data_IF_379413109525
#
_entry.id   IF_379413109525
#
_cell.length_a   1.000
_cell.length_b   1.000
_cell.length_c   1.000
_cell.angle_alpha   90.00
_cell.angle_beta   90.00
_cell.angle_gamma   90.00
#
_symmetry.space_group_name_H-M   'P 1'
#
loop_
_entity.id
_entity.type
_entity.pdbx_description
1 polymer ?
#
# COMPACT_ATOMS: atom_id res chain seq x y z
N UNK A 1 10.10 -18.43 -22.09
CA UNK A 1 10.30 -19.44 -23.29
C UNK A 1 8.44 -20.20 -23.28
N UNK A 2 8.01 -20.73 -22.20
CA UNK A 2 6.85 -20.95 -22.02
C UNK A 2 5.84 -20.30 -23.02
N UNK A 3 5.22 -19.24 -23.21
CA UNK A 3 4.04 -18.12 -23.99
C UNK A 3 4.74 -18.33 -25.30
N UNK A 4 5.71 -18.21 -25.76
CA UNK A 4 6.33 -17.96 -27.42
C UNK A 4 5.61 -19.21 -27.64
N UNK A 5 6.05 -20.56 -26.89
CA UNK A 5 5.64 -21.69 -27.86
C UNK A 5 4.79 -22.01 -27.86
N UNK A 6 3.31 -21.81 -26.46
CA UNK A 6 2.40 -21.48 -26.81
C UNK A 6 1.59 -20.85 -28.00
N UNK A 7 2.10 -19.75 -27.85
CA UNK A 7 1.73 -18.73 -29.56
C UNK A 7 1.59 -19.57 -30.71
N UNK A 8 3.19 -19.70 -30.84
CA UNK A 8 3.32 -20.86 -32.13
C UNK A 8 2.66 -21.70 -32.53
N UNK A 9 2.43 -22.40 -31.20
CA UNK A 9 1.09 -23.92 -31.27
C UNK A 9 -0.31 -23.35 -31.95
N UNK A 10 -0.50 -22.02 -31.15
CA UNK A 10 -1.70 -21.57 -31.70
C UNK A 10 -1.81 -21.18 -32.99
N UNK A 11 -0.63 -20.39 -33.86
CA UNK A 11 0.00 -19.58 -35.08
C UNK A 11 -0.50 -21.24 -36.23
N UNK A 12 0.20 -21.92 -35.67
CA UNK A 12 0.32 -23.24 -36.10
C UNK A 12 -1.06 -23.82 -36.35
N UNK A 13 -1.76 -24.37 -35.49
CA UNK A 13 -3.14 -24.72 -35.52
C UNK A 13 -3.83 -24.05 -36.22
N UNK A 14 -3.98 -22.95 -35.95
CA UNK A 14 -4.64 -21.42 -37.54
C UNK A 14 -4.45 -21.76 -38.62
N UNK A 15 -2.97 -22.37 -38.65
CA UNK A 15 -2.57 -22.65 -39.97
C UNK A 15 -3.34 -23.65 -40.62
N UNK A 16 -3.31 -24.57 -39.97
CA UNK A 16 -3.22 -26.26 -40.10
C UNK A 16 -5.44 -26.08 -40.55
N UNK A 17 -6.26 -25.42 -40.06
CA UNK A 17 -7.35 -24.96 -39.92
C UNK A 17 -8.04 -24.49 -41.40
N UNK A 18 -6.92 -23.53 -41.78
CA UNK A 18 -7.48 -22.99 -43.00
C UNK A 18 -7.50 -23.43 -44.50
N UNK A 19 -7.62 -25.05 -44.46
CA UNK A 19 -7.41 -25.54 -45.07
C UNK A 19 -6.34 -25.10 -46.70
N UNK A 20 -5.05 -24.40 -46.59
CA UNK A 20 -4.16 -24.14 -46.96
C UNK A 20 -3.28 -25.26 -47.24
N UNK A 21 -3.09 -25.98 -48.14
CA UNK A 21 -2.23 -26.64 -48.43
C UNK A 21 -0.75 -25.83 -48.68
N UNK A 22 -0.14 -26.36 -47.26
CA UNK A 22 1.13 -25.79 -46.99
C UNK A 22 2.28 -27.25 -45.70
N UNK A 23 2.89 -28.15 -46.76
CA UNK A 23 3.45 -28.83 -46.05
C UNK A 23 4.83 -28.54 -45.08
N UNK A 24 5.02 -27.69 -44.62
CA UNK A 24 6.19 -26.97 -44.25
C UNK A 24 6.01 -25.18 -43.83
N UNK A 25 5.14 -25.12 -42.70
CA UNK A 25 4.84 -23.37 -43.44
C UNK A 25 6.11 -23.27 -41.92
N UNK A 26 6.31 -21.97 -42.59
CA UNK A 26 7.17 -21.31 -41.87
C UNK A 26 6.86 -19.41 -41.54
N UNK A 27 6.50 -19.44 -40.47
CA UNK A 27 6.46 -17.97 -39.65
C UNK A 27 7.27 -16.80 -39.35
N UNK A 28 6.98 -16.24 -40.18
CA UNK A 28 7.49 -14.56 -39.61
C UNK A 28 6.83 -13.64 -39.10
N UNK A 29 7.28 -12.89 -38.43
CA UNK A 29 6.77 -11.92 -37.65
C UNK A 29 6.47 -10.43 -38.04
N UNK A 30 5.04 -10.09 -38.50
CA UNK A 30 5.02 -9.05 -39.29
C UNK A 30 4.47 -7.70 -38.90
N UNK A 31 4.08 -8.16 -37.54
CA UNK A 31 3.53 -6.80 -37.11
C UNK A 31 3.72 -6.99 -35.12
N UNK A 32 4.01 -6.11 -34.75
CA UNK A 32 3.86 -5.82 -33.53
C UNK A 32 2.85 -5.17 -33.49
N UNK A 33 2.42 -4.80 -32.26
CA UNK A 33 1.12 -4.12 -31.81
C UNK A 33 1.72 -3.52 -29.98
N UNK A 34 1.89 -3.00 -29.39
CA UNK A 34 2.03 -2.38 -28.57
C UNK A 34 0.63 -2.03 -27.93
N UNK A 35 0.20 -2.88 -26.54
CA UNK A 35 -1.00 -2.56 -25.59
C UNK A 35 -0.76 -2.65 -24.33
N UNK A 36 -0.48 -0.92 -23.84
CA UNK A 36 0.08 -0.44 -22.65
C UNK A 36 1.39 -1.24 -22.64
N UNK A 37 2.03 -1.99 -21.34
CA UNK A 37 3.16 -2.68 -21.41
C UNK A 37 3.19 -4.19 -22.00
N UNK A 38 2.05 -4.42 -22.49
CA UNK A 38 2.18 -6.17 -23.29
C UNK A 38 2.12 -5.46 -25.01
N UNK A 39 2.17 -6.99 -25.58
CA UNK A 39 2.43 -6.82 -26.80
C UNK A 39 1.42 -7.88 -27.80
N UNK A 40 0.86 -7.33 -28.95
CA UNK A 40 0.34 -8.57 -29.71
C UNK A 40 0.89 -8.63 -30.56
N UNK A 41 1.31 -9.78 -31.24
CA UNK A 41 1.97 -9.88 -32.27
C UNK A 41 0.87 -10.38 -34.02
N UNK A 42 1.21 -10.49 -35.23
CA UNK A 42 0.81 -10.72 -36.67
C UNK A 42 1.62 -11.17 -37.18
N UNK A 43 1.62 -12.94 -37.25
CA UNK A 43 2.60 -13.92 -37.97
C UNK A 43 2.07 -14.12 -39.21
N UNK A 44 2.86 -13.93 -40.22
CA UNK A 44 2.87 -14.18 -41.61
C UNK A 44 3.24 -15.99 -42.00
N UNK A 45 2.81 -16.54 -42.75
CA UNK A 45 3.61 -17.92 -43.54
C UNK A 45 4.27 -17.10 -44.81
N UNK A 46 5.79 -17.49 -44.50
CA UNK A 46 6.65 -16.98 -46.07
C UNK A 46 6.09 -17.76 -47.01
N UNK A 47 5.55 -19.02 -46.71
CA UNK A 47 5.20 -20.22 -48.38
C UNK A 47 4.72 -20.03 -48.34
N UNK A 48 3.39 -19.94 -47.50
CA UNK A 48 1.77 -19.96 -48.39
C UNK A 48 1.34 -18.62 -47.82
N UNK A 49 0.23 -18.09 -48.32
CA UNK A 49 -1.21 -16.82 -47.76
C UNK A 49 -1.34 -16.26 -46.46
N UNK A 50 -0.89 -17.66 -45.93
CA UNK A 50 -1.58 -17.62 -44.45
C UNK A 50 -0.87 -16.10 -43.73
N UNK A 51 -1.74 -14.91 -42.78
CA UNK A 51 -1.46 -14.61 -42.25
C UNK A 51 -2.65 -14.78 -40.73
N UNK A 52 -1.64 -14.61 -39.72
CA UNK A 52 -2.31 -14.70 -38.58
C UNK A 52 -3.67 -14.07 -37.78
N UNK A 53 -4.66 -14.42 -36.95
CA UNK A 53 -5.08 -12.99 -36.26
C UNK A 53 -3.97 -12.41 -35.50
N UNK A 54 -4.46 -11.61 -34.62
CA UNK A 54 -3.46 -10.55 -33.53
C UNK A 54 -3.98 -11.18 -32.47
N UNK A 55 -2.59 -12.39 -31.97
CA UNK A 55 -2.37 -13.32 -30.98
C UNK A 55 -1.66 -12.66 -29.84
N UNK A 56 -2.23 -12.73 -28.69
CA UNK A 56 -1.65 -11.85 -27.28
C UNK A 56 -0.52 -12.38 -26.96
N UNK A 57 0.79 -11.74 -26.33
CA UNK A 57 1.89 -12.41 -25.86
C UNK A 57 1.92 -12.19 -24.41
N UNK A 58 0.32 -12.14 -23.92
CA UNK A 58 0.64 -11.56 -22.46
C UNK A 58 -1.23 -12.27 -21.90
N UNK A 59 -1.45 -12.33 -20.75
CA UNK A 59 -2.67 -12.63 -20.37
C UNK A 59 -3.74 -11.94 -20.18
N UNK A 60 -4.92 -11.66 -20.96
CA UNK A 60 -6.11 -11.12 -19.94
C UNK A 60 -6.88 -10.84 -19.41
N UNK A 61 -6.67 -10.09 -18.49
CA UNK A 61 -8.06 -9.90 -17.21
C UNK A 61 -9.40 -9.75 -17.90
N UNK A 62 -10.17 -11.06 -17.24
CA UNK A 62 -11.66 -10.89 -18.43
C UNK A 62 -12.63 -9.83 -17.21
N UNK A 63 -12.79 -8.68 -17.62
CA UNK A 63 -13.83 -7.86 -17.70
C UNK A 63 -14.92 -7.77 -18.16
N UNK A 64 -16.00 -7.35 -17.16
CA UNK A 64 -17.58 -7.26 -17.49
C UNK A 64 -18.29 -6.13 -18.12
N UNK A 65 -16.60 -5.32 -18.22
CA UNK A 65 -17.24 -4.10 -18.73
C UNK A 65 -17.18 -3.79 -19.98
N UNK A 66 -18.01 -2.48 -21.07
CA UNK A 66 -17.33 -2.28 -22.43
C UNK A 66 -16.20 -2.15 -22.88
N UNK A 67 -15.57 -2.91 -23.64
CA UNK A 67 -14.16 -2.58 -24.26
C UNK A 67 -13.16 -3.91 -24.11
N UNK A 68 -12.29 -3.46 -24.35
CA UNK A 68 -10.86 -5.19 -25.10
C UNK A 68 -10.39 -4.94 -23.19
N UNK A 69 -10.42 -6.72 -23.03
CA UNK A 69 -9.78 -6.80 -21.76
C UNK A 69 -8.09 -5.98 -21.67
N UNK A 70 -8.48 -5.35 -20.45
CA UNK A 70 -6.71 -5.33 -19.77
C UNK A 70 -5.49 -6.14 -20.11
N UNK A 71 -4.51 -5.98 -20.39
CA UNK A 71 -3.07 -6.92 -20.46
C UNK A 71 -2.47 -6.79 -18.64
N UNK A 72 -3.17 -8.15 -18.44
CA UNK A 72 -2.22 -8.44 -16.75
C UNK A 72 -0.75 -7.88 -16.25
N UNK A 73 -0.26 -7.61 -16.99
CA UNK A 73 1.19 -7.39 -16.73
C UNK A 73 1.17 -5.66 -16.24
N UNK A 74 -0.16 -4.73 -16.76
CA UNK A 74 -0.05 -3.55 -16.90
C UNK A 74 -0.80 -3.26 -15.47
N UNK A 75 -1.86 -3.80 -15.34
CA UNK A 75 -2.11 -4.27 -13.77
C UNK A 75 -1.41 -4.77 -12.91
N UNK A 76 -0.74 -5.22 -13.21
CA UNK A 76 0.31 -5.83 -11.80
C UNK A 76 1.14 -4.90 -11.88
N UNK A 77 1.69 -3.86 -12.77
CA UNK A 77 3.15 -3.18 -12.81
C UNK A 77 2.17 -1.53 -11.32
N UNK A 78 0.72 -1.55 -11.93
CA UNK A 78 0.34 -0.51 -11.21
C UNK A 78 -0.15 -0.97 -9.78
N UNK A 79 -0.15 -2.32 -9.57
CA UNK A 79 -0.82 -2.69 -8.24
C UNK A 79 1.29 -2.65 -7.40
N UNK A 80 2.08 -2.96 -8.19
CA UNK A 80 3.73 -3.71 -7.31
C UNK A 80 3.75 -1.39 -7.04
N UNK A 81 3.03 -0.65 -7.96
CA UNK A 81 3.72 0.75 -7.51
C UNK A 81 2.58 1.27 -6.49
N UNK A 82 1.90 0.39 -6.33
CA UNK A 82 0.87 0.72 -4.73
C UNK A 82 1.72 0.17 -3.16
N UNK A 83 2.81 -0.45 -3.71
CA UNK A 83 3.54 -0.93 -2.38
C UNK A 83 4.74 0.01 -2.36
N UNK A 84 4.92 0.77 -3.25
CA UNK A 84 6.05 1.72 -3.21
C UNK A 84 5.77 3.35 -3.18
N UNK A 85 6.60 3.77 -2.40
CA UNK A 85 6.15 5.26 -2.41
C UNK A 85 6.36 6.35 -3.90
N UNK A 86 6.55 5.33 -4.89
CA UNK A 86 6.86 5.76 -6.20
C UNK A 86 5.40 5.76 -7.28
N UNK A 87 5.07 7.31 -7.25
CA UNK A 87 3.92 7.57 -8.26
C UNK A 87 3.92 7.18 -9.77
N UNK A 88 3.21 7.19 -10.32
CA UNK A 88 3.12 6.79 -11.61
C UNK A 88 3.84 7.47 -12.54
N UNK A 89 3.90 8.53 -12.39
CA UNK A 89 5.15 9.50 -13.53
C UNK A 89 6.65 8.87 -13.04
N UNK A 90 7.00 8.83 -11.99
CA UNK A 90 8.00 7.70 -11.49
C UNK A 90 8.37 6.08 -12.44
N UNK A 91 7.28 5.97 -11.89
CA UNK A 91 7.11 4.37 -12.55
C UNK A 91 6.99 4.14 -14.16
N UNK A 92 6.59 5.28 -14.45
CA UNK A 92 6.58 5.34 -16.30
C UNK A 92 7.98 5.91 -16.91
N UNK A 93 8.97 6.46 -16.19
CA UNK A 93 10.01 7.08 -16.29
C UNK A 93 10.93 5.20 -15.92
N UNK A 94 10.59 5.26 -14.78
CA UNK A 94 11.47 4.01 -14.68
C UNK A 94 11.42 2.96 -16.02
N UNK A 95 10.08 2.78 -16.41
CA UNK A 95 10.02 1.74 -17.75
C UNK A 95 10.56 2.53 -18.91
N UNK A 96 10.56 3.63 -19.11
CA UNK A 96 10.80 4.33 -20.06
C UNK A 96 12.79 4.65 -20.06
N UNK A 97 12.89 4.91 -19.16
CA UNK A 97 14.62 5.18 -19.02
C UNK A 97 15.32 4.33 -18.34
N UNK A 98 14.87 3.43 -17.55
CA UNK A 98 15.51 2.72 -16.48
C UNK A 98 15.51 1.18 -16.89
N UNK A 99 14.43 0.65 -17.52
CA UNK A 99 14.59 -0.38 -18.48
C UNK A 99 14.32 -0.55 -20.02
N UNK A 100 14.13 0.52 -20.25
CA UNK A 100 13.88 0.55 -22.30
C UNK A 100 12.56 0.02 -22.33
N UNK A 101 11.62 0.11 -21.50
CA UNK A 101 10.32 -0.60 -21.88
C UNK A 101 9.26 0.49 -22.31
N UNK A 102 8.80 0.79 -23.31
CA UNK A 102 7.69 1.26 -23.63
C UNK A 102 7.02 1.48 -22.85
N UNK A 103 6.31 2.98 -22.04
CA UNK A 103 5.09 2.97 -20.79
C UNK A 103 3.85 2.69 -21.50
N UNK A 104 3.28 2.09 -20.91
CA UNK A 104 1.78 2.72 -20.94
C UNK A 104 1.50 4.32 -20.32
N UNK A 105 0.62 4.75 -21.14
CA UNK A 105 -0.13 5.97 -21.08
C UNK A 105 -0.46 5.83 -20.19
N UNK A 106 -0.45 7.70 -19.29
CA UNK A 106 -0.33 8.10 -17.80
C UNK A 106 -2.31 7.69 -17.51
N UNK A 107 -3.02 7.97 -18.04
CA UNK A 107 -4.29 7.82 -17.84
C UNK A 107 -4.53 6.45 -17.76
N UNK A 108 -4.04 5.19 -18.52
CA UNK A 108 -4.30 3.84 -18.68
C UNK A 108 -3.75 3.31 -16.96
N UNK A 109 -2.47 3.89 -17.02
CA UNK A 109 -2.12 3.48 -15.47
C UNK A 109 -2.99 4.01 -13.89
N UNK A 110 -2.81 5.32 -14.34
CA UNK A 110 -4.17 5.57 -13.37
C UNK A 110 -5.50 5.06 -13.39
N UNK A 111 -5.96 4.51 -14.68
CA UNK A 111 -6.96 3.93 -14.57
C UNK A 111 -6.50 2.70 -13.36
N UNK A 112 -5.81 1.95 -13.91
CA UNK A 112 -5.73 0.53 -13.44
C UNK A 112 -5.11 0.42 -11.67
N UNK A 113 -4.72 1.63 -11.49
CA UNK A 113 -4.13 2.16 -9.86
C UNK A 113 -5.03 2.35 -9.42
N UNK A 114 -6.20 2.86 -9.69
CA UNK A 114 -7.36 2.92 -9.19
C UNK A 114 -8.12 1.60 -8.42
N UNK A 115 -8.91 0.57 -10.10
CA UNK A 115 -9.06 -0.35 -9.59
C UNK A 115 -8.50 -1.40 -8.80
N UNK A 116 -7.09 -1.66 -8.40
CA UNK A 116 -6.12 -1.93 -7.70
C UNK A 116 -7.04 -1.59 -6.35
N UNK A 117 -6.71 -0.20 -6.23
CA UNK A 117 -6.56 0.57 -4.99
C UNK A 117 -8.27 0.01 -4.40
N UNK A 118 -9.15 -0.16 -4.87
CA UNK A 118 -10.40 -0.22 -4.98
C UNK A 118 -10.84 -2.11 -4.13
N UNK A 119 -9.86 -2.85 -5.26
CA UNK A 119 -9.44 -4.49 -4.66
C UNK A 119 -8.78 -4.81 -3.45
N UNK A 120 -7.84 -3.58 -2.85
CA UNK A 120 -6.78 -3.69 -1.92
C UNK A 120 -8.05 -3.45 -0.89
N UNK A 121 -8.54 -2.15 -0.93
CA UNK A 121 -9.46 -1.51 0.05
C UNK A 121 -10.90 -3.39 0.36
N UNK A 122 -11.42 -3.46 -0.42
CA UNK A 122 -12.24 -4.58 0.12
C UNK A 122 -11.33 -5.78 0.49
N UNK A 123 -10.36 -6.17 0.05
CA UNK A 123 -9.51 -7.31 0.38
C UNK A 123 -9.30 -6.87 1.80
N UNK A 124 -8.73 -5.62 2.39
CA UNK A 124 -8.29 -4.94 3.29
C UNK A 124 -9.63 -5.84 4.35
N UNK A 125 -10.68 -5.13 4.00
CA UNK A 125 -12.22 -4.51 4.80
C UNK A 125 -12.46 -6.04 5.49
N UNK A 126 -12.53 -7.18 4.25
CA UNK A 126 -12.43 -8.22 4.47
C UNK A 126 -11.70 -9.07 5.69
N UNK A 127 -10.43 -8.74 5.71
CA UNK A 127 -9.07 -9.23 6.16
C UNK A 127 -9.41 -9.05 7.49
N UNK A 128 -9.87 -7.71 7.64
CA UNK A 128 -9.64 -6.84 8.93
C UNK A 128 -11.10 -7.76 9.89
N UNK A 129 -11.63 -7.84 9.72
CA UNK A 129 -13.00 -8.70 9.46
C UNK A 129 -12.80 -10.29 10.41
N UNK A 130 -12.31 -11.11 9.26
CA UNK A 130 -11.72 -12.51 9.86
C UNK A 130 -11.12 -12.04 10.83
N UNK A 131 -9.83 -11.62 10.87
CA UNK A 131 -8.79 -11.07 12.04
C UNK A 131 -9.19 -10.46 13.64
N UNK A 132 -10.09 -9.80 13.25
CA UNK A 132 -11.22 -9.31 14.77
C UNK A 132 -11.90 -10.80 15.21
N UNK A 133 -12.58 -11.44 14.21
CA UNK A 133 -13.27 -12.87 14.87
C UNK A 133 -12.30 -13.43 15.58
N UNK A 134 -10.99 -13.70 14.89
CA UNK A 134 -10.15 -14.23 15.59
C UNK A 134 -9.76 -13.96 16.65
N UNK A 135 -9.92 -12.98 17.12
CA UNK A 135 -9.08 -12.18 18.02
C UNK A 135 -10.02 -12.11 19.23
N UNK A 136 -11.35 -12.27 18.63
CA UNK A 136 -12.91 -12.16 19.85
C UNK A 136 -12.58 -13.90 20.27
N UNK A 137 -12.31 -14.91 19.35
CA UNK A 137 -12.44 -16.14 19.90
C UNK A 137 -11.07 -16.38 20.71
N UNK A 138 -9.84 -15.77 20.29
CA UNK A 138 -9.27 -16.07 21.03
C UNK A 138 -9.08 -15.36 22.81
N UNK A 139 -9.83 -14.07 22.75
CA UNK A 139 -10.43 -13.64 24.06
C UNK A 139 -10.99 -14.42 24.85
N UNK A 140 -11.45 -14.96 24.18
CA UNK A 140 -12.92 -15.72 24.65
C UNK A 140 -12.04 -16.90 25.44
N UNK A 141 -11.15 -17.40 24.73
CA UNK A 141 -10.67 -18.62 25.15
C UNK A 141 -9.60 -18.49 26.31
N UNK A 142 -9.72 -17.51 26.34
CA UNK A 142 -8.34 -16.83 27.09
C UNK A 142 -9.03 -16.52 28.58
N UNK A 143 -10.54 -16.27 28.73
CA UNK A 143 -11.12 -16.09 29.54
C UNK A 143 -10.87 -14.27 30.20
N UNK A 144 -10.75 -13.42 29.26
CA UNK A 144 -10.83 -12.39 29.37
C UNK A 144 -12.41 -11.97 29.75
N UNK A 145 -11.93 -11.14 30.62
CA UNK A 145 -14.03 -10.58 30.82
C UNK A 145 -14.99 -9.61 30.14
N UNK A 146 -14.15 -9.36 28.96
CA UNK A 146 -14.47 -8.19 27.91
C UNK A 146 -13.80 -8.57 26.62
N UNK A 147 -14.17 -9.91 25.94
CA UNK A 147 -13.78 -10.38 24.90
C UNK A 147 -13.55 -8.81 23.70
N UNK A 148 -14.73 -8.05 23.40
CA UNK A 148 -14.38 -6.94 22.53
C UNK A 148 -13.82 -5.93 22.67
N UNK A 149 -12.71 -6.26 23.57
CA UNK A 149 -11.98 -5.11 24.01
C UNK A 149 -10.24 -5.33 22.90
N UNK A 150 -9.88 -4.72 22.18
CA UNK A 150 -8.84 -5.12 21.62
C UNK A 150 -7.38 -4.38 21.80
N UNK A 151 -6.16 -4.59 21.93
CA UNK A 151 -5.49 -3.70 22.01
C UNK A 151 -5.37 -3.85 19.74
N UNK A 152 -5.10 -2.45 18.92
CA UNK A 152 -4.88 -2.18 17.93
C UNK A 152 -3.43 -1.59 17.92
N UNK A 153 -2.64 -2.17 16.71
CA UNK A 153 -1.45 -1.60 16.22
C UNK A 153 -2.08 -1.16 14.22
N UNK A 154 -1.78 0.00 14.51
CA UNK A 154 -2.05 1.20 13.23
C UNK A 154 -0.97 1.56 12.09
N UNK A 155 -1.57 0.80 11.24
CA UNK A 155 -0.06 0.84 10.00
C UNK A 155 -1.48 1.36 8.92
N UNK A 156 -1.04 2.57 8.14
CA UNK A 156 -2.46 2.95 7.13
C UNK A 156 -1.57 3.56 5.86
N UNK A 157 -2.24 3.38 4.95
CA UNK A 157 -1.50 3.43 3.36
C UNK A 157 -2.54 4.68 2.83
N UNK A 158 -2.09 5.26 1.48
CA UNK A 158 -2.53 6.12 0.80
C UNK A 158 -3.80 4.97 -0.25
N UNK A 159 -4.82 5.85 -0.21
CA UNK A 159 -5.88 5.00 -1.01
C UNK A 159 -5.81 5.80 -2.51
N UNK A 160 -5.27 5.54 -3.77
CA UNK A 160 -4.99 6.01 -4.88
C UNK A 160 -6.75 6.55 -5.38
N UNK A 161 -7.34 5.93 -4.78
CA UNK A 161 -8.91 5.64 -5.22
C UNK A 161 -9.80 7.16 -4.75
N UNK A 162 -9.01 7.80 -3.33
CA UNK A 162 -9.62 9.06 -3.36
C UNK A 162 -8.76 10.49 -3.93
N UNK A 163 -7.95 10.19 -5.05
CA UNK A 163 -7.60 10.94 -5.54
C UNK A 163 -8.31 11.03 -7.13
N UNK A 164 -9.43 10.65 -7.24
CA UNK A 164 -10.30 10.22 -8.12
C UNK A 164 -11.52 10.10 -8.32
N UNK A 165 -12.14 11.27 -8.01
CA UNK A 165 -13.57 10.96 -7.91
C UNK A 165 -14.38 10.22 -8.92
N UNK A 166 -15.21 9.30 -8.89
CA UNK A 166 -16.44 8.64 -10.25
C UNK A 166 -17.16 8.04 -9.12
N UNK A 167 -18.21 8.54 -8.56
CA UNK A 167 -19.17 7.84 -7.93
C UNK A 167 -20.51 8.00 -6.89
N UNK A 168 -19.40 9.50 -6.31
CA UNK A 168 -20.49 10.41 -5.51
C UNK A 168 -20.58 11.70 -6.04
N UNK A 169 -21.31 12.49 -6.09
CA UNK A 169 -21.87 13.98 -6.45
C UNK A 169 -20.73 14.55 -5.56
N UNK A 170 -19.77 14.94 -5.79
CA UNK A 170 -18.48 16.02 -5.36
C UNK A 170 -18.90 17.12 -5.74
N UNK A 171 -18.82 18.44 -4.74
CA UNK A 171 -18.61 19.47 -4.92
C UNK A 171 -17.15 19.98 -4.42
N UNK A 172 -16.97 20.48 -6.16
CA UNK A 172 -15.35 21.02 -6.09
C UNK A 172 -14.95 22.02 -5.18
N UNK A 173 -13.85 22.65 -3.99
CA UNK A 173 -13.56 23.34 -3.57
C UNK A 173 -13.24 24.67 -4.20
N UNK A 174 -13.46 24.92 -5.06
CA UNK A 174 -12.96 25.80 -6.20
C UNK A 174 -14.05 26.01 -7.35
N UNK A 175 -15.19 25.14 -7.21
CA UNK A 175 -16.40 25.65 -7.71
C UNK A 175 -16.48 25.12 -9.12
N UNK A 176 -15.09 24.38 -9.66
CA UNK A 176 -15.64 23.43 -11.00
C UNK A 176 -16.59 22.61 -11.23
N UNK A 177 -17.46 23.03 -11.59
CA UNK A 177 -19.25 22.06 -11.62
C UNK A 177 -18.77 20.94 -13.00
N UNK A 178 -19.07 19.87 -12.51
CA UNK A 178 -19.08 18.52 -13.14
C UNK A 178 -17.34 17.71 -13.83
N UNK A 179 -16.47 18.83 -13.95
CA UNK A 179 -15.05 18.37 -14.40
C UNK A 179 -13.75 17.93 -13.52
N UNK A 180 -14.41 18.23 -12.34
CA UNK A 180 -13.02 18.48 -11.62
C UNK A 180 -13.63 17.03 -10.74
N UNK A 181 -12.31 16.19 -10.76
CA UNK A 181 -11.64 14.79 -9.86
C UNK A 181 -11.57 14.94 -8.61
N UNK A 182 -10.98 16.35 -8.00
CA UNK A 182 -10.89 16.53 -6.87
C UNK A 182 -12.04 16.84 -5.70
N UNK A 183 -11.68 15.98 -4.85
CA UNK A 183 -12.83 15.63 -3.58
C UNK A 183 -11.92 16.91 -2.48
N UNK A 184 -10.42 17.38 -2.60
CA UNK A 184 -9.80 18.23 -1.59
C UNK A 184 -8.78 18.54 -2.92
N UNK A 185 -8.45 19.74 -2.18
CA UNK A 185 -7.55 20.65 -2.60
C UNK A 185 -6.39 20.04 -2.37
N UNK A 186 -5.19 20.08 -3.72
CA UNK A 186 -3.97 19.96 -3.40
C UNK A 186 -2.96 20.14 -2.04
N UNK A 187 -3.72 21.45 -1.62
CA UNK A 187 -2.77 22.14 -0.34
C UNK A 187 -3.45 21.66 0.82
N UNK A 188 -4.59 20.40 1.10
CA UNK A 188 -5.55 20.25 2.10
C UNK A 188 -4.21 19.13 2.44
N UNK A 189 -3.47 19.77 4.16
CA UNK A 189 -2.67 18.72 4.44
C UNK A 189 -3.35 17.65 4.52
N UNK A 190 -2.92 16.60 4.77
CA UNK A 190 -2.80 14.71 5.17
C UNK A 190 -3.10 14.58 6.45
N UNK A 191 -3.89 14.55 7.08
CA UNK A 191 -4.01 14.54 8.65
C UNK A 191 -4.65 13.57 8.94
N UNK A 192 -3.67 12.58 9.84
CA UNK A 192 -3.32 10.94 10.40
C UNK A 192 -4.34 11.40 11.51
N UNK A 193 -5.01 12.27 11.79
CA UNK A 193 -6.14 12.40 13.31
C UNK A 193 -7.44 12.46 12.46
N UNK A 194 -7.50 12.54 10.88
CA UNK A 194 -8.61 12.48 10.27
C UNK A 194 -8.95 10.77 9.59
N UNK A 195 -7.54 10.22 9.63
CA UNK A 195 -7.58 9.06 9.32
C UNK A 195 -7.73 8.07 10.11
N UNK A 196 -7.26 8.29 11.49
CA UNK A 196 -7.28 7.94 12.92
C UNK A 196 -8.91 8.05 13.03
N UNK A 197 -9.81 9.02 12.68
CA UNK A 197 -11.19 9.02 12.97
C UNK A 197 -11.90 8.12 12.22
N UNK A 198 -11.80 8.05 10.56
CA UNK A 198 -12.59 7.14 9.68
C UNK A 198 -12.35 5.87 10.24
N UNK A 199 -10.62 4.87 10.84
CA UNK A 199 -10.22 3.87 11.16
C UNK A 199 -11.19 3.46 12.37
N UNK A 200 -11.23 4.58 13.65
CA UNK A 200 -12.19 4.28 15.02
C UNK A 200 -13.19 4.26 14.35
N UNK A 201 -14.46 5.07 13.82
CA UNK A 201 -15.72 4.63 12.95
C UNK A 201 -15.63 3.61 12.55
N UNK A 202 -14.60 3.11 11.38
CA UNK A 202 -15.32 1.26 11.02
C UNK A 202 -14.95 0.96 11.71
N UNK A 203 -14.25 0.27 12.65
CA UNK A 203 -13.89 -0.85 14.18
C UNK A 203 -15.43 -0.84 14.90
N UNK A 204 -15.79 0.73 15.17
CA UNK A 204 -16.87 0.73 16.27
C UNK A 204 -17.94 0.28 15.38
N UNK A 205 -18.14 -0.35 14.06
CA UNK A 205 -19.87 -0.60 12.70
C UNK A 205 -19.86 -1.92 13.18
N UNK A 206 -18.17 -2.57 13.87
CA UNK A 206 -17.76 -4.06 13.64
C UNK A 206 -18.17 -4.77 15.12
N UNK A 207 -18.73 -3.44 15.68
CA UNK A 207 -18.67 -3.98 17.27
C UNK A 207 -17.69 -4.08 18.00
N UNK A 208 -16.46 -3.26 17.83
CA UNK A 208 -15.37 -3.79 18.47
C UNK A 208 -14.93 -2.39 19.43
N UNK A 209 -14.18 -2.32 20.45
CA UNK A 209 -13.76 -0.98 21.43
C UNK A 209 -12.29 -1.62 21.09
N UNK A 210 -11.99 -0.06 20.74
CA UNK A 210 -10.64 0.13 21.08
C UNK A 210 -9.97 0.84 22.69
N UNK A 211 -9.17 -0.49 23.34
CA UNK A 211 -8.49 0.32 24.24
C UNK A 211 -7.61 0.81 24.42
N UNK A 212 -6.45 0.23 23.85
CA UNK A 212 -5.36 1.01 23.61
C UNK A 212 -4.82 0.72 21.31
N UNK A 213 -4.05 1.86 21.66
CA UNK A 213 -3.94 2.40 20.22
C UNK A 213 -2.54 2.23 19.94
N UNK A 214 -1.34 1.43 19.08
CA UNK A 214 0.22 1.47 19.15
C UNK A 214 0.24 2.49 18.19
N UNK A 215 0.66 3.62 18.68
CA UNK A 215 1.66 4.40 16.94
C UNK A 215 2.47 5.03 17.73
N UNK A 216 3.48 5.62 16.86
CA UNK A 216 4.82 5.89 16.56
C UNK A 216 4.80 7.30 17.29
N UNK A 217 4.03 8.12 17.71
CA UNK A 217 3.81 9.03 18.56
C UNK A 217 3.88 10.43 17.94
N UNK A 218 4.18 10.42 16.70
CA UNK A 218 4.57 11.55 15.69
C UNK A 218 3.07 12.29 15.18
N UNK A 219 2.16 11.57 15.03
CA UNK A 219 0.42 11.62 14.68
C UNK A 219 -0.04 11.75 15.46
N UNK A 220 -1.28 12.36 15.28
CA UNK A 220 -2.66 12.63 15.92
C UNK A 220 -3.56 11.36 15.63
N UNK A 221 -3.15 10.23 15.23
CA UNK A 221 -4.08 9.18 14.49
C UNK A 221 -4.53 8.17 16.29
N UNK A 222 -4.51 8.00 17.14
CA UNK A 222 -4.55 7.51 18.51
C UNK A 222 -5.76 8.67 18.62
N UNK A 223 -5.50 10.07 18.78
CA UNK A 223 -6.52 10.74 18.88
C UNK A 223 -7.66 11.13 18.03
N UNK A 224 -7.58 10.67 16.84
CA UNK A 224 -8.46 10.82 16.50
C UNK A 224 -9.48 9.39 16.38
N UNK A 225 -8.85 8.50 16.68
CA UNK A 225 -9.36 7.17 16.85
C UNK A 225 -10.48 7.61 18.50
N UNK A 226 -10.05 8.12 19.42
CA UNK A 226 -10.57 8.48 20.87
C UNK A 226 -11.76 9.69 20.62
N UNK A 227 -11.48 10.14 19.68
CA UNK A 227 -12.71 11.84 19.82
C UNK A 227 -13.81 10.48 18.48
N UNK A 228 -13.39 9.88 17.65
CA UNK A 228 -14.55 8.99 17.52
C UNK A 228 -15.20 7.81 18.07
N UNK A 229 -14.68 6.99 18.62
CA UNK A 229 -15.06 6.29 19.97
C UNK A 229 -15.80 7.30 21.13
N UNK A 230 -15.65 8.47 21.34
CA UNK A 230 -16.56 9.23 22.27
C UNK A 230 -17.46 9.72 22.21
N UNK A 231 -17.75 10.00 20.82
CA UNK A 231 -19.36 10.27 20.21
C UNK A 231 -20.31 9.51 20.67
N UNK A 232 -20.15 8.24 20.56
CA UNK A 232 -20.64 6.99 20.98
C UNK A 232 -20.61 6.93 22.52
N UNK A 233 -19.65 6.65 22.90
CA UNK A 233 -18.87 6.50 24.51
C UNK A 233 -18.23 7.30 24.87
N UNK A 234 -19.31 8.57 25.75
CA UNK A 234 -18.51 9.37 26.35
C UNK A 234 -17.44 9.56 27.26
N UNK A 235 -17.77 8.41 28.12
CA UNK A 235 -16.66 7.40 28.67
C UNK A 235 -15.63 7.07 28.35
N UNK A 236 -15.63 7.07 27.14
CA UNK A 236 -14.71 5.91 26.43
C UNK A 236 -13.40 6.45 26.35
N UNK A 237 -12.01 5.77 26.84
CA UNK A 237 -10.96 6.67 26.41
C UNK A 237 -9.89 5.39 25.91
N UNK A 238 -9.66 5.73 24.65
CA UNK A 238 -8.62 5.26 24.22
C UNK A 238 -6.66 5.72 24.29
N UNK A 239 -6.09 4.86 25.24
CA UNK A 239 -4.85 4.65 25.37
C UNK A 239 -3.73 4.68 24.89
N UNK A 240 -3.45 5.53 23.94
CA UNK A 240 -1.48 5.34 23.12
C UNK A 240 -1.06 4.68 24.09
N UNK A 241 -0.56 3.85 23.64
CA UNK A 241 0.85 2.84 23.32
C UNK A 241 1.73 3.19 22.56
N UNK A 242 3.15 3.07 22.75
CA UNK A 242 4.28 3.10 21.88
C UNK A 242 4.81 1.90 21.89
N UNK A 243 5.45 0.86 20.45
CA UNK A 243 6.06 0.14 20.54
C UNK A 243 7.74 0.21 21.02
N UNK A 244 8.64 -0.66 21.53
CA UNK A 244 9.60 -0.13 22.01
C UNK A 244 10.78 0.16 21.13
N UNK A 245 10.32 0.58 20.05
CA UNK A 245 11.19 0.86 18.70
C UNK A 245 11.13 2.52 19.11
N UNK A 246 9.80 2.60 18.79
CA UNK A 246 9.27 4.33 18.84
C UNK A 246 9.46 4.74 20.29
N UNK A 247 9.40 4.39 21.24
CA UNK A 247 9.81 4.34 23.14
C UNK A 247 11.21 4.55 22.91
N UNK A 248 11.94 4.13 21.98
CA UNK A 248 13.23 4.45 22.14
C UNK A 248 14.04 5.92 21.25
N UNK A 249 13.08 6.04 20.39
CA UNK A 249 12.95 7.07 19.41
C UNK A 249 12.63 8.31 19.92
N UNK A 250 11.40 8.26 21.17
CA UNK A 250 11.36 9.19 21.64
C UNK A 250 11.62 9.98 22.86
N UNK A 251 12.66 8.32 23.48
CA UNK A 251 13.55 8.96 24.60
C UNK A 251 14.88 9.55 23.55
N UNK A 252 15.11 9.32 23.01
CA UNK A 252 16.16 9.87 22.07
C UNK A 252 15.61 11.45 21.63
N UNK A 253 14.71 11.74 21.54
CA UNK A 253 14.05 12.82 20.80
C UNK A 253 14.19 13.91 22.02
N UNK A 254 13.67 12.94 23.66
CA UNK A 254 13.85 13.87 25.05
C UNK A 254 14.87 14.54 25.36
N UNK A 255 15.85 13.27 25.25
CA UNK A 255 17.15 13.57 25.83
C UNK A 255 17.78 14.21 24.49
N UNK A 256 17.32 14.57 23.85
CA UNK A 256 18.10 15.31 22.55
C UNK A 256 17.90 16.82 22.91
N UNK A 257 16.31 17.09 23.12
CA UNK A 257 15.52 18.36 23.70
C UNK A 257 16.10 18.88 25.19
N UNK A 258 16.68 17.53 25.96
CA UNK A 258 16.68 18.07 27.62
C UNK A 258 17.61 19.50 27.58
N UNK A 259 17.30 20.23 28.28
CA UNK A 259 18.41 20.92 29.01
C UNK A 259 19.69 20.35 29.94
N UNK A 260 20.56 20.39 29.42
CA UNK A 260 22.01 20.14 29.99
C UNK A 260 22.66 21.14 30.55
N UNK A 261 23.82 21.17 31.95
CA UNK A 261 24.38 22.18 31.70
C UNK A 261 25.72 22.67 30.74
N UNK A 262 25.94 23.37 30.69
CA UNK A 262 26.85 24.14 30.11
C UNK A 262 28.15 23.35 30.13
N UNK A 263 28.69 22.95 30.95
CA UNK A 263 29.79 21.88 31.23
C UNK A 263 29.47 20.34 30.42
N UNK A 264 28.35 19.95 30.50
CA UNK A 264 28.35 18.61 30.76
C UNK A 264 29.18 18.00 29.58
N UNK A 265 28.63 18.85 28.40
CA UNK A 265 29.41 18.06 27.25
C UNK A 265 30.42 18.90 26.51
N UNK A 266 31.79 17.98 26.63
CA UNK A 266 32.95 18.85 26.00
C UNK A 266 32.79 19.41 24.60
N UNK A 267 33.20 20.68 24.39
CA UNK A 267 32.97 21.28 23.00
C UNK A 267 33.61 22.67 22.92
N UNK A 268 34.50 23.75 21.74
CA UNK A 268 34.20 24.64 21.94
C UNK A 268 33.51 25.50 20.89
N UNK A 269 32.88 24.02 20.54
CA UNK A 269 31.46 24.97 19.40
C UNK A 269 30.38 24.27 19.91
N UNK A 270 29.13 25.11 19.29
CA UNK A 270 27.49 24.45 19.89
C UNK A 270 27.36 23.25 18.86
N UNK A 271 27.79 22.89 17.66
CA UNK A 271 27.89 21.67 16.95
C UNK A 271 28.52 20.79 17.39
N UNK A 272 29.69 20.66 18.21
CA UNK A 272 30.73 19.39 18.98
C UNK A 272 29.23 19.20 20.04
N UNK A 273 29.20 20.38 21.04
CA UNK A 273 28.36 19.99 22.25
C UNK A 273 27.14 19.32 21.69
N UNK A 274 26.22 19.99 20.86
CA UNK A 274 24.93 19.22 20.38
C UNK A 274 25.41 17.47 19.77
N UNK A 275 26.67 17.15 19.32
CA UNK A 275 27.31 15.91 18.86
C UNK A 275 27.49 14.97 20.12
N UNK A 276 27.99 15.68 21.15
CA UNK A 276 28.31 15.23 22.26
C UNK A 276 26.58 14.84 22.82
N UNK A 277 25.77 15.83 22.88
CA UNK A 277 24.27 15.14 23.35
C UNK A 277 23.93 14.50 22.13
N UNK A 278 23.95 14.30 20.89
CA UNK A 278 23.12 13.18 20.66
C UNK A 278 23.86 12.13 20.09
N UNK A 279 25.21 11.65 20.71
CA UNK A 279 25.98 10.76 21.41
C UNK A 279 25.34 10.19 22.43
N UNK A 280 25.17 10.86 23.74
CA UNK A 280 24.63 10.29 24.61
C UNK A 280 23.07 9.76 24.60
N UNK A 281 22.27 10.94 23.81
CA UNK A 281 20.97 10.29 23.51
C UNK A 281 20.97 8.84 23.07
N UNK A 282 21.73 8.50 21.91
CA UNK A 282 21.59 7.16 21.04
C UNK A 282 22.40 6.38 22.05
N UNK A 283 23.60 6.50 23.08
CA UNK A 283 23.75 5.24 24.04
C UNK A 283 22.66 4.99 25.35
N UNK A 284 21.85 6.22 25.95
CA UNK A 284 20.63 6.16 26.44
C UNK A 284 19.87 5.15 25.99
N UNK A 285 19.28 5.58 24.74
CA UNK A 285 18.39 5.01 24.13
C UNK A 285 18.31 3.18 23.95
N UNK A 286 20.06 3.16 23.63
CA UNK A 286 20.72 1.45 23.42
C UNK A 286 20.56 0.84 24.96
N UNK A 287 20.87 1.41 25.85
CA UNK A 287 21.03 1.16 26.87
C UNK A 287 19.86 0.53 27.63
N UNK A 288 18.68 1.75 27.44
CA UNK A 288 17.12 1.01 27.85
C UNK A 288 16.37 0.58 27.19
N UNK A 289 16.90 -0.02 25.97
CA UNK A 289 16.67 -0.98 25.07
C UNK A 289 16.95 -2.55 25.42
N UNK A 290 18.48 -2.60 25.73
CA UNK A 290 19.03 -3.75 26.16
C UNK A 290 18.29 -3.91 27.21
N UNK A 291 18.36 -3.45 28.44
CA UNK A 291 17.87 -3.51 29.75
C UNK A 291 16.16 -4.33 29.41
N UNK A 292 14.82 -3.46 28.67
CA UNK A 292 14.00 -3.96 28.36
C UNK A 292 14.23 -5.45 27.93
N UNK A 293 15.13 -5.71 26.67
CA UNK A 293 15.26 -7.49 25.95
C UNK A 293 16.25 -8.14 27.09
N UNK A 294 16.66 -7.98 28.20
CA UNK A 294 17.14 -8.70 28.95
C UNK A 294 15.85 -9.15 29.63
N UNK A 295 15.18 -7.83 30.44
CA UNK A 295 14.04 -8.17 31.53
C UNK A 295 13.12 -8.87 30.73
N UNK A 296 12.41 -9.17 28.90
CA UNK A 296 11.93 -9.64 28.42
C UNK A 296 12.57 -10.97 28.30
N UNK A 297 13.63 -11.27 28.25
CA UNK A 297 13.93 -12.86 28.20
C UNK A 297 13.85 -13.88 28.99
N UNK A 298 14.20 -13.07 30.62
CA UNK A 298 14.15 -13.65 32.08
C UNK A 298 12.37 -13.87 32.23
N UNK A 299 11.56 -12.94 31.62
CA UNK A 299 10.52 -13.20 32.48
C UNK A 299 9.80 -13.98 31.13
N UNK A 300 9.84 -14.72 30.12
CA UNK A 300 9.51 -15.28 29.06
C UNK A 300 8.40 -14.13 28.17
N UNK A 301 8.74 -12.90 28.33
CA UNK A 301 7.57 -12.05 27.61
C UNK A 301 6.43 -11.49 28.69
N UNK A 302 6.40 -12.29 29.61
CA UNK A 302 4.96 -11.85 30.79
C UNK A 302 5.61 -10.17 30.96
N UNK A 303 4.59 -9.36 29.98
CA UNK A 303 4.98 -7.68 30.43
C UNK A 303 4.69 -7.23 31.98
N UNK A 304 3.93 -7.75 32.59
CA UNK A 304 3.55 -8.14 34.16
C UNK A 304 4.13 -7.65 35.03
N UNK A 305 5.60 -8.61 34.86
CA UNK A 305 6.74 -8.99 35.37
C UNK A 305 8.20 -8.08 35.29
N UNK A 306 7.78 -6.84 33.93
CA UNK A 306 8.51 -6.50 33.84
C UNK A 306 8.48 -4.60 33.73
#
# INVERSE_FOLDING_TARGET
>A
MKKITLLMNVVFNLHTLQDIKCDNPHFELTKEIKYGSCVKCVYKCIRCKFTSPRVNLYDEIKTLNPGPNPGELTRMFASALQETPMGIKRGRFLMAAGLNIPPPTKRALQKHSYVVANEIKELNDNDMKKKLEAVKEVNIIRGVKEPSHIPVAIDTRYNSAWLKGKGLDVTCPDGHAGTCTANVKPTTPLSEYLMGKENGLQVDRQNVLIKYAVTDGDGRGAEGINDALKVLLPLWKVERQADPIHLGRSQFRQSNSANFSLNMFPGSTREKKKQGQNVLSQDLKARCSLVFNEMWKENFGNVEKI
#
